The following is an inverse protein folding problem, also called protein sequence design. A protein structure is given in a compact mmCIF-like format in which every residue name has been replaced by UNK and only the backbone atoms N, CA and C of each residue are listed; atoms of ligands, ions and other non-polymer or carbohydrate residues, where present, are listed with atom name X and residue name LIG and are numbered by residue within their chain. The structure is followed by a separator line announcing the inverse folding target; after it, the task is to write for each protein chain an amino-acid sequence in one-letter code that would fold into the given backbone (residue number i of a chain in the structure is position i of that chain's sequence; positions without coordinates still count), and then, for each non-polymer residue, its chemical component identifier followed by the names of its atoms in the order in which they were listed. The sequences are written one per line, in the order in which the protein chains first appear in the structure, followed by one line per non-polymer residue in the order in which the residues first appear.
data_IF_672075127882
#
_entry.id   IF_672075127882
#
_cell.length_a   1.000
_cell.length_b   1.000
_cell.length_c   1.000
_cell.angle_alpha   90.00
_cell.angle_beta   90.00
_cell.angle_gamma   90.00
#
_symmetry.space_group_name_H-M   'P 1'
#
loop_
_entity.id
_entity.type
_entity.pdbx_description
1 polymer ?
#
# COMPACT_ATOMS: atom_id res chain seq x y z
N UNK A 1 -22.49 12.34 11.57
CA UNK A 1 -21.20 11.90 11.65
C UNK A 1 -20.80 10.20 11.80
N UNK A 2 -21.64 9.40 12.05
CA UNK A 2 -21.09 7.61 12.04
C UNK A 2 -21.17 7.05 11.06
N UNK A 3 -21.99 7.58 9.79
CA UNK A 3 -22.02 6.82 8.26
C UNK A 3 -20.70 7.11 7.80
N UNK A 4 -20.06 8.33 7.78
CA UNK A 4 -18.97 8.56 6.66
C UNK A 4 -17.53 7.99 7.44
N UNK A 5 -17.56 8.19 9.16
CA UNK A 5 -16.71 7.41 9.63
C UNK A 5 -16.46 5.84 9.13
N UNK A 6 -17.94 5.01 9.21
CA UNK A 6 -17.66 4.00 8.51
C UNK A 6 -17.11 3.47 7.39
N UNK A 7 -17.59 4.54 6.23
CA UNK A 7 -16.92 4.24 5.34
C UNK A 7 -15.55 4.51 5.15
N UNK A 8 -15.21 5.59 5.77
CA UNK A 8 -13.89 5.40 6.17
C UNK A 8 -12.75 4.69 6.85
N UNK A 9 -13.53 3.99 7.82
CA UNK A 9 -12.74 2.98 8.22
C UNK A 9 -12.81 1.45 7.45
N UNK A 10 -14.15 0.96 6.95
CA UNK A 10 -14.21 -0.20 5.42
C UNK A 10 -13.43 0.26 4.92
N UNK A 11 -13.21 1.38 4.13
CA UNK A 11 -11.87 1.72 2.87
C UNK A 11 -10.69 1.49 3.48
N UNK A 12 -10.33 2.40 4.51
CA UNK A 12 -9.02 1.61 5.37
C UNK A 12 -8.76 -0.10 5.92
N UNK A 13 -9.95 -0.54 6.54
CA UNK A 13 -9.77 -2.18 6.56
C UNK A 13 -9.82 -2.78 5.07
N UNK A 14 -9.93 -2.58 4.45
CA UNK A 14 -10.00 -3.04 3.02
C UNK A 14 -8.31 -2.70 2.30
N UNK A 15 -7.98 -1.98 2.19
CA UNK A 15 -6.69 -1.11 1.81
C UNK A 15 -5.54 -2.03 3.02
N UNK A 16 -6.09 -2.38 4.15
CA UNK A 16 -4.75 -2.92 5.13
C UNK A 16 -4.91 -4.51 4.75
N UNK A 17 -6.13 -4.70 4.41
CA UNK A 17 -6.29 -6.28 4.16
C UNK A 17 -5.77 -6.53 2.84
N UNK A 18 -6.01 -5.61 1.77
CA UNK A 18 -5.45 -5.77 0.41
C UNK A 18 -3.71 -5.90 0.76
N UNK A 19 -3.20 -4.55 1.23
CA UNK A 19 -1.80 -4.96 1.55
C UNK A 19 -1.10 -6.26 2.34
N UNK A 20 -1.70 -6.87 3.39
CA UNK A 20 -1.77 -7.86 4.01
C UNK A 20 -1.30 -8.76 3.42
N UNK A 21 -2.28 -8.77 2.08
CA UNK A 21 -1.85 -9.82 1.16
C UNK A 21 -0.69 -9.97 0.28
N UNK A 22 -0.92 -8.66 -0.43
CA UNK A 22 0.39 -8.04 -1.85
C UNK A 22 1.69 -8.07 -0.99
N UNK A 23 2.10 -7.82 0.17
CA UNK A 23 3.36 -7.75 0.42
C UNK A 23 3.98 -9.31 0.88
N UNK A 24 3.79 -10.00 1.55
CA UNK A 24 4.16 -11.34 1.31
C UNK A 24 3.92 -11.87 0.30
N UNK A 25 2.83 -12.00 -0.54
CA UNK A 25 2.56 -12.37 -1.82
C UNK A 25 4.03 -12.21 -2.76
N UNK A 26 4.06 -10.76 -2.74
CA UNK A 26 5.21 -10.59 -3.56
C UNK A 26 6.53 -10.81 -3.61
N UNK A 27 6.83 -10.85 -2.01
CA UNK A 27 8.09 -11.48 -1.56
C UNK A 27 8.47 -12.94 -1.78
N UNK A 28 7.34 -13.74 -1.96
CA UNK A 28 7.29 -15.38 -2.36
C UNK A 28 7.67 -15.17 -3.31
N UNK A 29 6.63 -14.30 -4.34
CA UNK A 29 6.78 -14.73 -6.27
C UNK A 29 7.96 -14.14 -6.44
N UNK A 30 9.02 -13.19 -5.73
CA UNK A 30 10.31 -12.76 -6.16
C UNK A 30 11.14 -13.57 -5.99
N UNK A 31 11.00 -14.21 -4.66
CA UNK A 31 12.47 -14.81 -4.25
C UNK A 31 12.17 -15.97 -4.32
N UNK A 32 10.79 -16.88 -4.42
CA UNK A 32 10.89 -18.37 -4.54
C UNK A 32 10.36 -18.42 -6.24
N UNK A 33 9.25 -18.15 -6.31
CA UNK A 33 8.31 -17.88 -7.81
C UNK A 33 9.17 -18.19 -9.04
N UNK A 34 10.24 -16.41 -8.98
CA UNK A 34 11.34 -16.12 -9.61
C UNK A 34 12.60 -16.63 -10.10
N UNK A 35 13.01 -17.12 -8.49
CA UNK A 35 13.92 -17.92 -8.07
C UNK A 35 15.08 -16.76 -8.05
N UNK A 36 14.71 -15.31 -7.87
CA UNK A 36 15.42 -13.82 -6.85
C UNK A 36 16.04 -13.98 -6.09
N UNK A 37 15.77 -14.91 -4.99
CA UNK A 37 16.39 -14.82 -3.71
C UNK A 37 16.18 -14.00 -3.37
N UNK A 38 15.94 -13.90 -1.70
CA UNK A 38 15.55 -12.77 -0.29
C UNK A 38 15.66 -11.66 -0.98
N UNK A 39 17.14 -11.33 -1.54
CA UNK A 39 18.03 -10.16 -1.08
C UNK A 39 17.13 -9.40 -2.70
N UNK A 40 16.63 -9.45 -3.16
CA UNK A 40 16.17 -9.19 -5.02
C UNK A 40 14.58 -8.81 -3.77
N UNK A 41 13.99 -10.03 -3.42
CA UNK A 41 12.55 -9.38 -2.74
C UNK A 41 12.78 -8.71 -1.86
N UNK A 42 13.36 -8.42 -0.82
CA UNK A 42 13.92 -7.47 -0.08
C UNK A 42 13.94 -5.46 -0.63
N UNK A 43 14.79 -5.91 -1.72
CA UNK A 43 15.07 -4.64 -2.75
C UNK A 43 13.85 -4.14 -3.69
N UNK A 44 12.41 -5.26 -4.11
CA UNK A 44 11.58 -4.90 -4.99
C UNK A 44 10.47 -4.16 -3.72
N UNK A 45 10.59 -4.69 -1.94
CA UNK A 45 9.59 -4.19 -1.05
C UNK A 45 10.45 -2.75 -0.70
N UNK A 46 11.44 -2.36 -0.57
CA UNK A 46 12.09 -1.25 -0.36
C UNK A 46 11.83 -0.20 -1.53
N UNK A 47 11.87 -0.51 -2.04
CA UNK A 47 11.06 1.02 -3.57
C UNK A 47 9.90 0.48 -3.53
N UNK A 48 8.83 0.32 -3.61
CA UNK A 48 7.62 -0.25 -2.78
C UNK A 48 7.43 1.11 -2.28
N UNK A 49 8.08 0.49 -0.96
CA UNK A 49 8.19 1.54 0.32
C UNK A 49 8.33 2.75 0.29
N UNK A 50 9.51 2.98 -0.92
CA UNK A 50 10.40 4.58 -1.13
C UNK A 50 9.23 4.97 -2.37
N UNK A 51 8.21 4.56 -3.06
CA UNK A 51 7.13 4.90 -4.22
C UNK A 51 6.47 5.51 -3.12
N UNK A 52 5.67 4.39 -2.28
CA UNK A 52 4.42 4.88 -1.34
C UNK A 52 4.80 6.62 -0.55
N UNK A 53 6.11 6.36 0.25
CA UNK A 53 6.63 7.33 0.42
C UNK A 53 6.74 8.82 -0.35
N UNK A 54 7.08 8.99 -1.18
CA UNK A 54 7.16 9.46 -2.44
C UNK A 54 5.83 10.03 -2.66
N UNK A 55 4.93 9.32 -3.11
CA UNK A 55 3.33 9.99 -3.35
C UNK A 55 2.74 10.17 -2.03
N UNK A 56 2.56 9.78 -1.29
CA UNK A 56 1.59 10.25 0.14
C UNK A 56 1.51 11.49 -0.07
N UNK A 57 2.95 12.55 0.16
CA UNK A 57 2.57 13.45 0.36
C UNK A 57 1.82 15.36 -1.01
N UNK A 58 1.94 14.25 -2.10
CA UNK A 58 0.85 14.44 -3.12
C UNK A 58 -0.48 13.84 -3.01
N UNK A 59 -0.62 12.74 -2.59
CA UNK A 59 -1.69 12.48 -3.01
C UNK A 59 -2.99 12.88 -1.79
N UNK A 60 -1.31 13.32 -0.22
CA UNK A 60 -2.59 13.95 0.77
C UNK A 60 -3.13 15.08 0.06
N UNK A 61 -1.98 15.75 -0.62
CA UNK A 61 -1.96 17.30 -0.60
C UNK A 61 -2.92 17.74 -1.77
N UNK A 62 -3.28 16.71 -2.78
CA UNK A 62 -4.73 15.99 -4.19
C UNK A 62 -6.21 16.17 -3.02
N UNK A 63 -5.99 15.75 -1.93
CA UNK A 63 -7.00 15.52 -1.19
C UNK A 63 -7.81 16.93 -0.57
N UNK A 64 -6.41 17.57 -0.43
CA UNK A 64 -6.71 18.43 0.58
C UNK A 64 -7.33 19.62 -0.14
N UNK A 65 -7.03 19.41 -1.82
CA UNK A 65 -7.77 20.47 -2.44
C UNK A 65 -9.07 20.13 -2.95
N UNK A 66 -9.26 18.54 -3.21
CA UNK A 66 -10.84 18.51 -3.36
C UNK A 66 -11.72 18.60 -2.22
N UNK A 67 -11.84 18.57 -1.18
CA UNK A 67 -12.36 18.29 -0.30
C UNK A 67 -12.81 16.92 -0.22
N UNK A 68 -13.89 16.81 0.80
CA UNK A 68 -14.44 15.04 1.04
C UNK A 68 -15.74 14.91 0.18
N UNK A 69 -15.29 14.50 -1.12
CA UNK A 69 -16.52 14.39 -2.00
C UNK A 69 -17.86 13.54 -1.56
#
# INVERSE_FOLDING_TARGET
MGAALRRIQLGSALSAFGLGFTVPYLYVYVAQVRDLGAGTAGVVLAVFAMAALAVLPFTGRAIDRRGPL
#
